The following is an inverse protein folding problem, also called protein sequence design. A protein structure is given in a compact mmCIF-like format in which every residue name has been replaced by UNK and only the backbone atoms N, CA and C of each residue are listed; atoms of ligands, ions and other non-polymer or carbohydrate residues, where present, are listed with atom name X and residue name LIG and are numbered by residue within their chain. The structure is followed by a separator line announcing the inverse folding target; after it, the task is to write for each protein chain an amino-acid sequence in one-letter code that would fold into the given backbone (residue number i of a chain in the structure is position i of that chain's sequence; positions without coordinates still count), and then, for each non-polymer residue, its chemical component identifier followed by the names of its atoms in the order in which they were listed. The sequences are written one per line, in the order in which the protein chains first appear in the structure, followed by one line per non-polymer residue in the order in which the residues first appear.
data_IF_302729010212
#
_entry.id   IF_302729010212
#
_cell.length_a   1.000
_cell.length_b   1.000
_cell.length_c   1.000
_cell.angle_alpha   90.00
_cell.angle_beta   90.00
_cell.angle_gamma   90.00
#
_symmetry.space_group_name_H-M   'P 1'
#
loop_
_entity.id
_entity.type
_entity.pdbx_description
1 polymer ?
#
# COMPACT_ATOMS: atom_id res chain seq x y z
N UNK A 1 -9.16 -19.22 0.36
CA UNK A 1 -9.41 -18.44 -1.19
C UNK A 1 -7.69 -18.52 -2.00
N UNK A 2 -7.57 -18.89 -2.76
CA UNK A 2 -6.04 -18.72 -3.46
C UNK A 2 -6.63 -17.52 -4.69
N UNK A 3 -6.06 -16.46 -4.57
CA UNK A 3 -6.17 -15.61 -5.93
C UNK A 3 -5.22 -16.58 -7.15
N UNK A 4 -6.14 -16.26 -7.94
CA UNK A 4 -5.22 -17.00 -9.11
C UNK A 4 -4.58 -15.60 -9.80
N UNK A 5 -3.61 -16.11 -9.97
CA UNK A 5 -1.79 -15.14 -9.56
C UNK A 5 -2.36 -14.65 -11.48
N UNK A 6 -2.81 -15.16 -12.53
CA UNK A 6 -3.22 -14.37 -13.81
C UNK A 6 -4.09 -13.39 -13.75
N UNK A 7 -5.01 -12.87 -12.51
CA UNK A 7 -5.51 -11.72 -12.40
C UNK A 7 -5.37 -10.75 -12.06
N UNK A 8 -4.10 -10.72 -11.00
CA UNK A 8 -3.52 -9.56 -10.56
C UNK A 8 -3.07 -8.52 -11.32
N UNK A 9 -3.64 -7.44 -11.73
CA UNK A 9 -3.65 -6.21 -12.81
C UNK A 9 -2.94 -5.03 -11.55
N UNK A 10 -2.10 -4.40 -12.01
CA UNK A 10 -1.63 -3.17 -11.51
C UNK A 10 -3.27 -2.51 -10.95
N UNK A 11 -3.87 -2.61 -11.17
CA UNK A 11 -5.66 -2.06 -11.41
C UNK A 11 -6.23 -2.44 -9.79
N UNK A 12 -6.15 -3.69 -9.63
CA UNK A 12 -6.39 -4.26 -8.74
C UNK A 12 -5.18 -4.25 -7.40
N UNK A 13 -4.33 -3.74 -7.69
CA UNK A 13 -3.02 -3.29 -6.83
C UNK A 13 -3.62 -1.88 -6.07
N UNK A 14 -4.09 -1.10 -6.64
CA UNK A 14 -4.64 0.11 -6.37
C UNK A 14 -5.72 0.57 -5.43
N UNK A 15 -6.79 -0.33 -6.10
CA UNK A 15 -8.01 -0.89 -5.20
C UNK A 15 -7.56 -1.70 -3.85
N UNK A 16 -6.81 -3.07 -3.75
CA UNK A 16 -6.57 -3.00 -2.29
C UNK A 16 -5.88 -2.36 -1.52
N UNK A 17 -5.29 -1.44 -1.99
CA UNK A 17 -4.71 -0.89 -1.32
C UNK A 17 -5.22 0.99 -0.68
N UNK A 18 -6.62 0.85 -1.49
CA UNK A 18 -7.26 1.73 -1.08
C UNK A 18 -8.67 1.79 -0.33
N UNK A 19 -8.48 0.00 -0.42
CA UNK A 19 -9.69 -0.42 0.44
C UNK A 19 -9.05 -1.20 1.61
N UNK A 20 -7.91 -1.48 2.40
CA UNK A 20 -7.11 -1.46 2.90
C UNK A 20 -6.96 0.20 3.73
N UNK A 21 -6.69 0.91 3.01
CA UNK A 21 -6.49 2.25 3.81
C UNK A 21 -7.84 2.95 4.39
N UNK A 22 -9.10 2.42 3.99
CA UNK A 22 -9.96 3.01 4.56
C UNK A 22 -10.86 2.34 5.58
N UNK A 23 -10.78 0.82 5.11
CA UNK A 23 -11.34 -0.14 6.18
C UNK A 23 -10.62 -0.48 7.30
N UNK A 24 -9.59 -0.87 6.88
CA UNK A 24 -8.07 -1.57 8.43
C UNK A 24 -7.15 -0.31 8.89
N UNK A 25 -7.22 0.92 8.39
CA UNK A 25 -5.57 1.58 8.56
C UNK A 25 -6.80 3.01 9.44
N UNK A 26 -5.42 3.81 9.83
CA UNK A 26 -6.05 5.13 10.93
C UNK A 26 -6.11 6.03 9.50
N UNK A 27 -5.34 5.90 8.52
CA UNK A 27 -4.83 7.13 8.04
C UNK A 27 -5.75 7.96 7.13
N UNK A 28 -5.99 9.10 7.11
CA UNK A 28 -6.90 9.46 6.45
C UNK A 28 -7.08 9.56 5.08
N UNK A 29 -8.24 9.32 4.33
CA UNK A 29 -8.34 9.36 3.04
C UNK A 29 -7.63 10.08 2.10
N UNK A 30 -7.84 11.47 2.61
CA UNK A 30 -6.77 12.40 1.50
C UNK A 30 -5.32 11.99 1.24
N UNK A 31 -5.16 11.48 2.64
CA UNK A 31 -3.51 11.03 2.79
C UNK A 31 -3.30 9.92 1.80
N UNK A 32 -4.08 9.02 1.39
CA UNK A 32 -4.01 7.96 0.71
C UNK A 32 -3.98 8.23 -0.74
N UNK A 33 -4.90 9.09 -1.16
CA UNK A 33 -5.58 9.75 -2.91
C UNK A 33 -4.15 10.60 -3.21
N UNK A 34 -3.61 11.03 -1.63
CA UNK A 34 -2.11 12.08 -2.19
C UNK A 34 -1.12 10.90 -2.32
N UNK A 35 -0.95 9.88 -1.93
CA UNK A 35 0.12 8.52 -2.14
C UNK A 35 0.16 7.93 -3.36
N UNK A 36 -1.64 7.96 -3.68
CA UNK A 36 -2.06 7.51 -5.12
C UNK A 36 -1.95 8.25 -6.45
N UNK A 37 -1.17 9.78 -6.00
CA UNK A 37 -1.19 10.68 -6.81
C UNK A 37 -2.37 11.28 -7.13
N UNK A 38 -3.30 10.91 -6.83
CA UNK A 38 -4.69 11.37 -7.35
C UNK A 38 -4.84 13.11 -6.61
N UNK A 39 -5.51 14.06 -6.94
CA UNK A 39 -5.78 15.37 -6.77
C UNK A 39 -7.10 15.22 -6.26
N UNK A 40 -7.27 15.52 -4.48
CA UNK A 40 -8.31 14.94 -4.44
C UNK A 40 -8.71 17.09 -3.75
N UNK A 41 -9.99 17.17 -3.46
CA UNK A 41 -10.70 18.56 -3.06
C UNK A 41 -10.73 20.00 -4.22
N UNK A 42 -11.44 20.79 -3.96
CA UNK A 42 -11.43 21.88 -4.93
C UNK A 42 -10.48 22.67 -4.87
N UNK A 43 -10.69 23.67 -5.71
CA UNK A 43 -9.29 25.07 -5.52
C UNK A 43 -9.00 25.53 -4.60
N UNK A 44 -9.70 25.78 -3.55
CA UNK A 44 -9.87 26.17 -2.43
C UNK A 44 -8.79 25.34 -1.18
N UNK A 45 -9.27 24.17 -0.91
CA UNK A 45 -8.59 23.46 0.17
C UNK A 45 -7.15 23.19 -0.68
N UNK A 46 -7.44 23.02 -2.20
CA UNK A 46 -5.77 22.92 -2.74
C UNK A 46 -5.06 23.85 -2.50
N UNK A 47 -5.78 25.30 -2.21
CA UNK A 47 -4.71 26.80 -2.20
C UNK A 47 -4.25 26.67 -0.59
N UNK A 48 -5.05 25.87 0.24
CA UNK A 48 -4.60 25.98 1.74
C UNK A 48 -3.64 24.62 2.26
N UNK A 49 -3.72 23.68 1.12
CA UNK A 49 -2.23 22.36 1.34
C UNK A 49 -1.25 23.17 0.79
N UNK A 50 -0.79 23.51 1.61
CA UNK A 50 0.84 24.09 1.53
C UNK A 50 1.73 23.36 1.96
N UNK A 51 1.84 21.93 2.00
CA UNK A 51 2.78 20.79 1.81
C UNK A 51 1.92 19.18 1.05
N UNK A 52 3.09 18.67 1.10
CA UNK A 52 2.81 17.80 0.22
C UNK A 52 2.90 16.16 1.11
N UNK A 53 2.72 16.67 2.58
CA UNK A 53 2.51 15.93 3.20
C UNK A 53 3.67 14.57 3.56
N UNK A 54 4.52 14.65 2.97
CA UNK A 54 5.78 13.42 2.56
C UNK A 54 5.57 12.66 3.91
N UNK A 55 5.93 13.15 4.70
CA UNK A 55 6.27 12.68 6.15
C UNK A 55 4.47 11.25 6.39
N UNK A 56 4.03 11.86 6.41
CA UNK A 56 2.54 11.09 6.75
C UNK A 56 2.58 10.55 5.67
N UNK A 57 3.03 10.25 4.47
CA UNK A 57 2.46 9.49 2.83
C UNK A 57 3.89 8.41 3.38
N UNK A 58 4.94 8.89 3.45
CA UNK A 58 5.55 7.68 4.21
C UNK A 58 5.76 6.56 5.34
N UNK A 59 4.71 7.02 6.71
CA UNK A 59 3.96 6.17 7.39
C UNK A 59 3.30 5.52 7.11
N UNK A 60 2.36 6.21 6.42
CA UNK A 60 1.24 5.30 5.42
C UNK A 60 1.76 4.47 4.25
N UNK A 61 2.85 4.12 3.87
CA UNK A 61 3.36 3.55 2.95
C UNK A 61 3.78 2.54 3.99
N UNK A 62 4.56 2.79 4.87
CA UNK A 62 5.29 1.55 5.90
C UNK A 62 4.35 0.96 6.44
N UNK A 63 3.01 1.66 6.97
CA UNK A 63 1.86 0.36 7.14
C UNK A 63 1.50 -0.43 6.32
N UNK A 64 1.00 0.12 5.02
CA UNK A 64 1.19 -1.03 4.16
C UNK A 64 2.00 -1.97 3.41
N UNK A 65 2.88 -1.66 3.81
CA UNK A 65 4.30 -2.44 3.77
C UNK A 65 3.96 -3.58 4.71
N UNK A 66 3.84 -3.35 5.86
CA UNK A 66 3.67 -4.35 7.16
C UNK A 66 2.58 -4.89 6.56
N UNK A 67 1.20 -4.82 6.02
CA UNK A 67 -0.15 -5.46 5.97
C UNK A 67 0.44 -6.05 5.00
N UNK A 68 0.85 -6.19 3.66
CA UNK A 68 1.24 -7.06 2.72
C UNK A 68 2.43 -7.92 3.36
N UNK A 69 3.20 -7.72 3.48
CA UNK A 69 4.47 -8.46 4.16
C UNK A 69 4.64 -8.47 5.91
N UNK A 70 4.01 -9.54 6.43
CA UNK A 70 3.81 -9.51 8.06
C UNK A 70 5.45 -10.16 7.87
N UNK A 71 6.02 -9.70 9.15
CA UNK A 71 7.34 -10.51 9.26
C UNK A 71 6.83 -11.46 9.94
N UNK A 72 7.11 -12.92 9.51
CA UNK A 72 7.09 -14.42 9.75
C UNK A 72 7.86 -14.03 11.18
N UNK A 73 7.34 -14.46 12.05
CA UNK A 73 7.68 -14.69 13.74
C UNK A 73 8.89 -15.74 13.54
N UNK A 74 9.18 -16.29 13.12
CA UNK A 74 10.45 -17.46 12.54
C UNK A 74 11.15 -17.34 10.75
N UNK A 75 12.05 -16.64 10.56
CA UNK A 75 12.60 -17.05 9.30
C UNK A 75 12.76 -18.29 8.82
N UNK A 76 11.66 -18.77 8.38
CA UNK A 76 11.80 -20.53 7.00
C UNK A 76 12.86 -20.12 6.49
N UNK A 77 14.18 -20.96 6.81
CA UNK A 77 15.56 -20.73 6.10
C UNK A 77 15.10 -22.27 5.24
N UNK A 78 14.66 -22.22 3.51
CA UNK A 78 14.88 -23.08 3.01
C UNK A 78 15.89 -23.29 1.84
N UNK A 79 16.78 -24.49 2.41
CA UNK A 79 17.89 -25.02 1.52
C UNK A 79 17.50 -25.04 0.11
N UNK A 80 18.62 -24.43 -1.01
CA UNK A 80 18.45 -24.51 -2.32
C UNK A 80 18.53 -25.63 -2.74
N UNK A 81 17.61 -27.07 -2.56
CA UNK A 81 18.23 -27.71 -3.79
C UNK A 81 18.77 -27.84 -4.60
N UNK A 82 20.03 -28.30 -4.91
CA UNK A 82 20.32 -28.08 -6.49
C UNK A 82 19.76 -29.49 -7.35
N UNK A 83 19.46 -29.20 -8.08
CA UNK A 83 18.82 -30.14 -9.28
C UNK A 83 19.70 -30.82 -9.82
N UNK A 84 19.87 -31.91 -9.28
CA UNK A 84 20.80 -33.05 -9.92
C UNK A 84 20.95 -32.59 -11.58
N UNK A 85 22.17 -32.69 -11.88
CA UNK A 85 22.98 -32.98 -13.04
C UNK A 85 22.52 -34.18 -13.99
#
# INVERSE_FOLDING_TARGET
MGIDRSNVTPHGFRSSFRDWAGEISTFPRELAEAALANVVGDMTERAYRRGDALEKRRKLMEGWARFCEPRAAEPVVIPLARRGA
#
